data_IF_855942395013
#
_entry.id   IF_855942395013
#
_cell.length_a   1.000
_cell.length_b   1.000
_cell.length_c   1.000
_cell.angle_alpha   90.00
_cell.angle_beta   90.00
_cell.angle_gamma   90.00
#
_symmetry.space_group_name_H-M   'P 1'
#
loop_
_entity.id
_entity.type
_entity.pdbx_description
1 polymer ?
#
# COMPACT_ATOMS: atom_id res chain seq x y z
N UNK A 1 13.15 10.33 9.45
CA UNK A 1 12.82 10.75 11.17
C UNK A 1 13.47 11.83 11.86
N UNK A 2 13.48 12.61 11.94
CA UNK A 2 13.93 13.78 13.33
C UNK A 2 13.05 13.58 14.67
N UNK A 3 14.37 13.67 15.07
CA UNK A 3 14.10 13.45 17.23
C UNK A 3 12.89 14.64 17.50
N UNK A 4 11.94 14.35 18.61
CA UNK A 4 11.24 13.12 18.80
C UNK A 4 10.52 12.54 18.09
N UNK A 5 10.88 11.21 17.62
CA UNK A 5 10.06 10.08 16.35
C UNK A 5 9.05 10.79 15.93
N UNK A 6 9.39 11.70 14.71
CA UNK A 6 8.21 12.67 13.88
C UNK A 6 8.28 11.88 12.46
N UNK A 7 6.62 11.37 12.03
CA UNK A 7 7.10 11.36 10.85
C UNK A 7 6.47 12.46 10.47
N UNK A 8 7.11 12.42 9.45
CA UNK A 8 6.42 13.75 8.49
C UNK A 8 6.98 13.57 7.12
N UNK A 9 5.01 14.17 6.27
CA UNK A 9 5.54 13.92 4.87
C UNK A 9 6.20 15.47 4.62
N UNK A 10 6.95 15.43 3.39
CA UNK A 10 7.39 16.83 3.20
C UNK A 10 7.20 16.77 1.55
N UNK A 11 6.68 18.41 1.14
CA UNK A 11 7.25 18.57 -0.27
C UNK A 11 8.22 19.68 -0.11
N UNK A 12 9.35 18.95 -0.12
CA UNK A 12 10.57 19.88 -0.77
C UNK A 12 11.12 20.09 1.04
N UNK A 13 11.01 21.45 1.38
CA UNK A 13 11.24 21.73 2.68
C UNK A 13 10.35 21.54 3.96
N UNK A 14 8.64 21.99 2.75
CA UNK A 14 7.63 22.20 3.55
C UNK A 14 7.00 21.05 4.63
N UNK A 15 7.02 20.83 5.56
CA UNK A 15 5.81 19.94 6.05
C UNK A 15 4.54 19.74 5.57
N UNK A 16 3.85 18.74 4.44
CA UNK A 16 2.73 18.81 4.86
C UNK A 16 1.35 17.72 5.74
N UNK A 17 2.39 16.68 6.09
CA UNK A 17 1.59 16.31 7.32
C UNK A 17 3.35 16.01 8.68
N UNK A 18 2.60 15.71 9.78
CA UNK A 18 3.25 15.22 11.06
C UNK A 18 2.94 14.96 11.70
N UNK A 19 3.11 13.84 12.20
CA UNK A 19 2.50 13.50 13.72
C UNK A 19 4.06 12.86 14.58
N UNK A 20 4.05 13.30 15.95
CA UNK A 20 5.00 13.38 16.62
C UNK A 20 4.75 12.38 18.15
N UNK A 21 6.06 11.70 17.92
CA UNK A 21 5.75 10.25 19.20
C UNK A 21 5.89 10.75 20.50
N UNK A 22 5.83 10.23 21.41
CA UNK A 22 6.15 10.60 22.60
C UNK A 22 7.29 11.10 23.32
N UNK A 23 7.87 11.97 23.77
CA UNK A 23 9.37 12.40 24.18
C UNK A 23 9.86 11.37 24.96
N UNK A 24 10.99 11.37 24.54
CA UNK A 24 12.15 10.28 24.87
C UNK A 24 12.43 9.00 24.08
N UNK A 25 11.10 8.95 22.63
CA UNK A 25 10.94 7.85 21.95
C UNK A 25 12.44 8.48 20.89
N UNK A 26 13.09 7.16 20.87
CA UNK A 26 14.54 7.04 19.98
C UNK A 26 14.50 6.01 18.90
N UNK A 27 15.14 6.37 17.97
CA UNK A 27 15.06 4.81 17.01
C UNK A 27 13.52 4.39 16.32
N UNK A 28 13.20 5.12 16.12
CA UNK A 28 11.88 4.63 15.20
C UNK A 28 11.62 4.18 14.38
N UNK A 29 10.59 3.29 14.31
CA UNK A 29 10.26 2.29 12.25
C UNK A 29 8.52 2.50 12.64
N UNK A 30 7.96 2.67 11.21
CA UNK A 30 6.66 2.66 10.88
C UNK A 30 7.05 1.10 10.57
N UNK A 31 5.71 0.78 10.64
CA UNK A 31 5.43 -0.86 10.47
C UNK A 31 4.25 -1.03 10.32
N UNK A 32 3.83 -1.83 9.18
CA UNK A 32 2.50 -1.92 8.69
C UNK A 32 1.99 -3.24 9.28
N UNK A 33 1.21 -3.56 10.09
CA UNK A 33 0.77 -4.51 10.93
C UNK A 33 -0.21 -5.46 9.91
N UNK A 34 -0.71 -6.57 9.43
CA UNK A 34 -1.13 -7.73 9.88
C UNK A 34 -3.16 -7.53 10.09
N UNK A 35 -2.98 -6.78 10.79
CA UNK A 35 -4.32 -6.37 11.31
C UNK A 35 -5.13 -5.28 10.40
N UNK A 36 -4.24 -4.46 9.70
CA UNK A 36 -4.71 -2.89 8.88
C UNK A 36 -4.09 -1.77 10.19
N UNK A 37 -3.23 -2.15 10.78
CA UNK A 37 -2.83 -0.60 11.54
C UNK A 37 -1.51 -0.62 10.87
N UNK A 38 -1.51 0.94 10.85
CA UNK A 38 -0.24 1.75 10.44
C UNK A 38 0.47 1.97 11.59
N UNK A 39 1.08 1.50 12.22
CA UNK A 39 2.03 1.73 13.72
C UNK A 39 3.57 2.67 13.70
N UNK A 40 3.57 3.60 14.50
CA UNK A 40 4.87 3.93 15.25
C UNK A 40 5.53 3.08 16.31
N UNK A 41 6.49 2.43 16.01
CA UNK A 41 7.25 1.96 17.08
C UNK A 41 8.50 2.52 17.76
N UNK A 42 8.59 2.61 18.61
CA UNK A 42 10.41 3.01 19.39
C UNK A 42 11.19 2.02 19.53
N UNK A 43 12.64 1.98 19.29
CA UNK A 43 13.56 0.82 19.66
C UNK A 43 13.30 0.04 20.66
N UNK A 44 12.46 0.59 21.84
CA UNK A 44 11.96 -0.47 22.73
C UNK A 44 10.58 -1.18 22.49
N UNK A 45 10.02 -1.50 21.34
CA UNK A 45 8.99 -2.25 20.52
C UNK A 45 7.85 -1.19 21.35
N UNK A 46 8.14 -0.06 21.93
CA UNK A 46 6.46 0.21 22.28
C UNK A 46 5.93 0.75 21.49
N UNK A 47 4.35 1.39 21.10
CA UNK A 47 3.63 1.99 20.84
C UNK A 47 3.64 3.18 20.91
N UNK A 48 4.04 3.98 19.55
CA UNK A 48 4.25 5.40 20.02
C UNK A 48 3.18 6.65 18.98
N UNK A 49 2.91 5.20 18.37
CA UNK A 49 1.36 6.19 17.44
C UNK A 49 0.77 5.17 16.66
N UNK A 50 -0.58 5.03 16.54
CA UNK A 50 -1.15 4.23 15.67
C UNK A 50 -2.10 4.82 15.03
N UNK A 51 -2.68 4.48 13.50
CA UNK A 51 -3.98 4.73 12.91
C UNK A 51 -4.93 4.58 13.40
N UNK A 52 -5.23 3.56 14.48
CA UNK A 52 -5.96 2.84 14.91
C UNK A 52 -7.58 3.05 14.02
N UNK A 53 -6.81 2.18 12.74
CA UNK A 53 -7.44 1.48 12.01
C UNK A 53 -7.57 -0.09 11.76
N UNK A 54 -7.32 -0.96 12.92
CA UNK A 54 -7.74 -2.37 13.45
C UNK A 54 -8.56 -3.04 12.85
N UNK A 55 -8.03 -3.66 11.69
CA UNK A 55 -9.60 -4.74 10.62
C UNK A 55 -9.65 -5.99 11.93
N UNK A 56 -11.03 -6.55 11.79
CA UNK A 56 -11.20 -7.64 12.93
C UNK A 56 -10.73 -8.73 12.23
N UNK A 57 -9.91 -9.05 11.09
CA UNK A 57 -9.57 -10.31 10.62
C UNK A 57 -8.11 -10.10 10.04
N UNK A 58 -6.90 -11.00 9.99
CA UNK A 58 -5.71 -10.29 9.71
C UNK A 58 -5.79 -10.76 8.27
N UNK A 59 -4.81 -9.86 7.65
CA UNK A 59 -4.60 -10.42 6.24
C UNK A 59 -3.35 -9.48 5.58
N UNK A 60 -2.86 -9.36 4.25
CA UNK A 60 -1.55 -8.29 3.61
C UNK A 60 -2.15 -6.94 3.28
N UNK A 61 -1.73 -6.31 4.03
CA UNK A 61 -1.79 -4.76 3.45
C UNK A 61 -0.48 -4.04 3.38
N UNK A 62 -0.60 -3.00 2.53
CA UNK A 62 0.37 -1.85 1.72
C UNK A 62 0.14 -0.65 2.23
N UNK A 63 1.35 0.01 2.64
CA UNK A 63 1.10 1.90 2.92
C UNK A 63 2.01 2.12 1.75
N UNK A 64 0.99 2.81 1.16
CA UNK A 64 1.62 3.96 -0.16
C UNK A 64 1.18 4.88 -0.29
N UNK A 65 2.80 5.74 -0.30
CA UNK A 65 2.46 7.22 -0.65
C UNK A 65 2.01 7.74 -2.16
N UNK A 66 0.86 8.17 -2.61
CA UNK A 66 0.85 8.54 -3.82
C UNK A 66 0.86 9.23 -4.53
N UNK A 67 1.46 10.39 -5.65
CA UNK A 67 1.58 11.22 -6.06
C UNK A 67 0.92 12.76 -5.89
N UNK A 68 -0.50 12.13 -5.28
CA UNK A 68 -1.46 13.21 -4.78
C UNK A 68 -0.89 13.78 -3.18
N UNK A 69 0.08 13.32 -3.08
CA UNK A 69 1.03 13.70 -1.17
C UNK A 69 -0.31 12.60 -0.34
N UNK A 70 -1.11 11.88 -0.46
CA UNK A 70 -1.74 10.99 0.33
C UNK A 70 -1.08 9.62 0.46
N UNK A 71 -0.79 9.68 1.88
CA UNK A 71 -0.24 8.31 2.78
C UNK A 71 -1.75 7.46 3.08
N UNK A 72 -2.21 5.87 2.00
CA UNK A 72 -3.03 5.42 2.28
C UNK A 72 -2.21 4.26 2.50
N UNK A 73 -3.64 3.48 3.04
CA UNK A 73 -3.13 2.07 3.51
C UNK A 73 -4.22 1.31 3.26
N UNK A 74 -3.92 0.64 2.09
CA UNK A 74 -4.73 -0.47 1.20
C UNK A 74 -4.69 -2.05 1.70
N UNK A 75 -5.99 -3.06 1.47
CA UNK A 75 -6.01 -4.45 1.52
C UNK A 75 -6.95 -4.79 2.54
N UNK A 76 -7.19 -5.84 2.80
CA UNK A 76 -6.11 -6.90 2.92
C UNK A 76 -6.28 -7.44 1.23
N UNK A 77 -5.33 -8.07 0.92
CA UNK A 77 -5.10 -8.96 -0.80
C UNK A 77 -6.55 -8.91 -1.18
N UNK A 78 -7.63 -9.17 -2.01
CA UNK A 78 -8.36 -9.20 -2.88
C UNK A 78 -8.31 -10.61 -3.63
N UNK A 79 -7.03 -10.39 -4.24
CA UNK A 79 -6.48 -11.98 -5.18
C UNK A 79 -5.50 -11.63 -5.40
N UNK A 80 -4.37 -13.12 -5.17
CA UNK A 80 -3.08 -12.91 -5.89
C UNK A 80 -3.24 -14.28 -7.16
N UNK A 81 -2.05 -14.34 -7.57
CA UNK A 81 -2.36 -15.36 -8.63
C UNK A 81 -1.23 -16.63 -7.80
N UNK A 82 -0.77 -16.33 -6.82
CA UNK A 82 0.32 -17.44 -6.03
C UNK A 82 1.52 -18.13 -5.98
N UNK A 83 2.27 -17.11 -7.04
CA UNK A 83 2.94 -17.81 -7.46
C UNK A 83 4.50 -17.21 -6.81
N UNK A 84 5.31 -18.12 -6.18
CA UNK A 84 6.41 -17.31 -5.22
C UNK A 84 8.30 -17.37 -5.95
N UNK A 85 8.25 -17.83 -7.38
CA UNK A 85 8.66 -17.90 -8.42
C UNK A 85 8.62 -17.34 -9.43
N UNK A 86 9.57 -16.66 -10.37
CA UNK A 86 8.97 -16.50 -11.46
C UNK A 86 10.37 -15.66 -12.97
N UNK A 87 10.76 -15.88 -13.61
CA UNK A 87 11.03 -15.03 -14.44
C UNK A 87 10.01 -14.97 -15.42
N UNK A 88 9.72 -13.99 -15.73
CA UNK A 88 9.19 -13.90 -17.21
C UNK A 88 7.75 -14.07 -16.60
N UNK A 89 6.67 -12.68 -16.91
CA UNK A 89 5.29 -13.11 -16.73
C UNK A 89 5.00 -12.16 -17.80
N UNK A 90 3.69 -12.85 -18.00
CA UNK A 90 2.68 -11.82 -19.17
C UNK A 90 1.29 -11.81 -18.75
N UNK A 91 0.76 -10.91 -18.50
CA UNK A 91 -0.48 -10.42 -18.29
C UNK A 91 -1.26 -10.27 -19.77
N UNK A 92 -2.05 -11.43 -20.14
CA UNK A 92 -3.54 -11.01 -21.33
C UNK A 92 -4.71 -11.28 -20.39
N UNK A 93 -5.63 -10.15 -21.27
CA UNK A 93 -6.99 -10.08 -21.13
C UNK A 93 -7.43 -10.76 -23.08
N UNK A 94 -8.68 -11.30 -23.20
CA UNK A 94 -9.02 -11.93 -24.02
C UNK A 94 -10.63 -11.45 -23.94
N UNK A 95 -11.26 -10.85 -24.61
CA UNK A 95 -12.53 -10.38 -24.71
C UNK A 95 -13.31 -11.50 -25.97
N UNK A 96 -13.98 -11.98 -25.63
CA UNK A 96 -14.78 -13.02 -26.92
C UNK A 96 -16.17 -12.30 -26.71
N UNK A 97 -16.51 -11.23 -28.22
CA UNK A 97 -17.80 -11.26 -28.31
C UNK A 97 -18.06 -12.20 -29.28
N UNK A 98 -18.90 -13.20 -29.06
CA UNK A 98 -20.05 -14.11 -29.67
C UNK A 98 -20.75 -13.09 -30.80
N UNK A 99 -19.72 -13.06 -31.84
CA UNK A 99 -20.44 -12.43 -32.86
C UNK A 99 -20.23 -13.11 -33.89
N UNK A 100 -20.95 -13.70 -34.98
CA UNK A 100 -20.62 -14.47 -35.68
C UNK A 100 -19.78 -13.52 -36.89
N UNK A 101 -18.48 -14.17 -37.43
CA UNK A 101 -17.46 -13.71 -38.43
C UNK A 101 -17.49 -12.53 -38.63
N UNK A 102 -16.04 -11.99 -38.91
CA UNK A 102 -15.13 -11.53 -39.68
C UNK A 102 -14.01 -10.87 -39.01
N UNK A 103 -12.51 -11.86 -39.32
CA UNK A 103 -11.56 -11.46 -38.90
C UNK A 103 -10.95 -10.45 -38.34
N UNK A 104 -10.36 -10.57 -37.08
CA UNK A 104 -9.47 -9.07 -37.17
C UNK A 104 -8.52 -9.42 -36.00
N UNK A 105 -7.47 -9.49 -36.12
CA UNK A 105 -6.25 -10.25 -34.43
C UNK A 105 -6.08 -9.09 -34.01
N UNK A 106 -6.68 -8.82 -32.62
CA UNK A 106 -6.51 -7.73 -31.90
C UNK A 106 -5.79 -8.27 -30.91
N UNK A 107 -5.09 -7.43 -30.43
CA UNK A 107 -4.01 -7.88 -29.59
C UNK A 107 -4.97 -7.46 -27.98
N UNK A 108 -4.91 -8.58 -27.20
CA UNK A 108 -5.30 -8.37 -26.36
C UNK A 108 -4.93 -7.45 -25.15
N UNK A 109 -5.35 -6.15 -25.13
CA UNK A 109 -5.93 -5.25 -24.02
C UNK A 109 -6.11 -5.46 -22.90
N UNK A 110 -5.28 -5.44 -22.10
CA UNK A 110 -6.18 -5.15 -20.59
C UNK A 110 -6.47 -4.04 -20.41
N UNK A 111 -7.80 -3.23 -20.44
CA UNK A 111 -8.80 -2.68 -20.03
C UNK A 111 -8.77 -2.59 -18.66
N UNK A 112 -8.24 -1.84 -17.52
CA UNK A 112 -8.36 -1.80 -16.44
C UNK A 112 -9.15 -0.75 -15.87
N UNK A 113 -10.39 -1.23 -15.94
CA UNK A 113 -11.73 0.01 -15.89
C UNK A 113 -11.48 -0.32 -14.19
N UNK A 114 -11.72 1.34 -14.04
CA UNK A 114 -11.96 1.66 -12.60
C UNK A 114 -13.03 2.22 -12.37
N UNK A 115 -14.15 1.52 -12.13
CA UNK A 115 -15.42 2.71 -12.35
C UNK A 115 -15.10 4.24 -11.12
#
# INVERSE_FOLDING_TARGET
MVAPCTLQLKQGSLPLWTKTGKLGSVGCYLKMQSNSDLVIYDNAGRRVWASNTVAPNQGNYVCVLQPDGELKVYGPVVWTLGRKETTEVVISATSFTETTATTESETPTIAMVTE
#
